data_IF_938742046099
#
_entry.id   IF_938742046099
#
_cell.length_a   1.000
_cell.length_b   1.000
_cell.length_c   1.000
_cell.angle_alpha   90.00
_cell.angle_beta   90.00
_cell.angle_gamma   90.00
#
_symmetry.space_group_name_H-M   'P 1'
#
loop_
_entity.id
_entity.type
_entity.pdbx_description
1 polymer ?
#
# COMPACT_ATOMS: atom_id res chain seq x y z
N UNK A 1 10.67 23.29 -19.72
CA UNK A 1 11.61 23.20 -18.10
C UNK A 1 10.55 22.74 -17.05
N UNK A 2 10.75 21.51 -16.68
CA UNK A 2 9.85 20.84 -15.71
C UNK A 2 10.47 20.84 -14.50
N UNK A 3 9.92 21.86 -13.62
CA UNK A 3 10.61 22.65 -12.80
C UNK A 3 10.27 21.49 -10.91
N UNK A 4 9.80 20.34 -11.69
CA UNK A 4 9.27 19.63 -10.10
C UNK A 4 10.48 18.56 -9.94
N UNK A 5 11.14 18.63 -8.89
CA UNK A 5 12.05 17.58 -8.29
C UNK A 5 11.42 16.22 -7.63
N UNK A 6 10.12 16.52 -7.18
CA UNK A 6 9.60 15.54 -6.54
C UNK A 6 7.68 15.32 -7.08
N UNK A 7 7.36 14.20 -7.39
CA UNK A 7 6.23 14.78 -7.16
C UNK A 7 5.10 13.63 -6.96
N UNK A 8 3.91 13.64 -6.50
CA UNK A 8 2.95 12.06 -5.92
C UNK A 8 2.85 11.15 -6.96
N UNK A 9 3.48 10.42 -6.52
CA UNK A 9 3.63 8.71 -6.92
C UNK A 9 1.95 8.24 -6.95
N UNK A 10 1.63 7.96 -6.01
CA UNK A 10 0.56 7.75 -6.09
C UNK A 10 -0.36 8.21 -4.54
N UNK A 11 -1.42 7.97 -4.47
CA UNK A 11 -2.40 7.35 -3.66
C UNK A 11 -2.94 6.31 -2.85
N UNK A 12 -3.18 5.46 -1.84
CA UNK A 12 -3.77 4.48 -1.46
C UNK A 12 -4.91 4.57 -0.13
N UNK A 13 -5.41 3.67 -0.06
CA UNK A 13 -6.73 3.49 1.13
C UNK A 13 -6.14 1.84 1.66
N UNK A 14 -6.05 1.52 2.42
CA UNK A 14 -5.51 -0.27 2.85
C UNK A 14 -6.23 0.28 4.39
N UNK A 15 -5.69 -1.42 4.85
CA UNK A 15 -5.76 -1.75 6.06
C UNK A 15 -4.72 -2.62 6.71
N UNK A 16 -4.22 -2.29 8.01
CA UNK A 16 -3.54 -3.24 8.45
C UNK A 16 -3.84 -4.35 10.04
N UNK A 17 -3.67 -5.38 9.43
CA UNK A 17 -3.89 -6.26 9.90
C UNK A 17 -2.79 -7.43 11.22
N UNK A 18 -2.89 -6.96 12.08
CA UNK A 18 -2.06 -7.62 13.18
C UNK A 18 -2.71 -8.86 14.18
N UNK A 19 -1.85 -9.57 14.66
CA UNK A 19 -2.33 -10.63 15.06
C UNK A 19 -1.62 -10.60 16.51
N UNK A 20 -2.43 -11.63 17.47
CA UNK A 20 -1.18 -11.31 18.66
C UNK A 20 -0.20 -11.42 19.32
N UNK A 21 0.61 -12.44 18.11
CA UNK A 21 1.77 -12.11 17.95
C UNK A 21 2.50 -11.36 17.41
N UNK A 22 2.02 -9.90 17.67
CA UNK A 22 2.60 -8.35 16.32
C UNK A 22 3.16 -8.81 15.30
N UNK A 23 2.73 -10.24 14.44
CA UNK A 23 3.07 -10.31 13.23
C UNK A 23 1.48 -9.46 12.35
N UNK A 24 2.16 -8.73 11.31
CA UNK A 24 1.57 -7.90 10.18
C UNK A 24 1.55 -8.28 9.11
N UNK A 25 0.16 -7.45 8.48
CA UNK A 25 0.35 -7.53 6.48
C UNK A 25 -0.23 -6.17 6.72
N UNK A 26 -0.30 -5.92 5.61
CA UNK A 26 -1.34 -4.66 4.70
C UNK A 26 -1.71 -5.15 3.16
N UNK A 27 -2.82 -4.84 2.98
CA UNK A 27 -3.41 -4.94 1.98
C UNK A 27 -4.37 -3.89 1.53
N UNK A 28 -4.99 -3.53 0.27
CA UNK A 28 -5.64 -2.12 -0.08
C UNK A 28 -5.43 -1.97 -1.49
N UNK A 29 -6.26 -0.67 -2.07
CA UNK A 29 -6.05 -0.91 -3.43
C UNK A 29 -5.49 1.20 -3.54
N UNK A 30 -4.78 1.39 -4.91
CA UNK A 30 -4.88 2.66 -5.26
C UNK A 30 -5.77 3.72 -5.88
N UNK A 31 -5.93 4.98 -5.42
CA UNK A 31 -6.86 5.97 -5.93
C UNK A 31 -6.50 6.66 -6.84
N UNK A 32 -5.01 6.21 -6.81
CA UNK A 32 -4.35 7.22 -7.97
C UNK A 32 -3.09 6.43 -8.27
N UNK A 33 -2.80 6.53 -9.40
CA UNK A 33 -1.17 6.36 -9.38
C UNK A 33 -0.95 7.44 -10.87
N UNK A 34 0.37 8.21 -10.63
CA UNK A 34 0.90 9.65 -11.57
C UNK A 34 1.13 8.50 -12.54
N UNK A 35 0.95 9.11 -14.06
CA UNK A 35 1.60 8.67 -15.38
C UNK A 35 0.34 7.40 -15.70
N UNK A 36 -0.74 7.09 -15.25
CA UNK A 36 -1.47 5.97 -15.13
C UNK A 36 -3.10 7.32 -15.65
N UNK A 37 -4.02 6.94 -16.74
CA UNK A 37 -4.75 7.69 -17.02
C UNK A 37 -5.86 6.32 -17.09
N UNK A 38 -7.50 7.34 -17.11
CA UNK A 38 -8.70 6.90 -16.57
C UNK A 38 -9.32 6.35 -15.28
N UNK A 39 -10.35 5.50 -15.83
CA UNK A 39 -10.86 5.58 -13.87
C UNK A 39 -10.31 4.08 -13.15
N UNK A 40 -9.60 4.55 -12.17
CA UNK A 40 -9.43 3.35 -11.28
C UNK A 40 -10.30 2.67 -10.35
N UNK A 41 -11.53 3.12 -11.01
CA UNK A 41 -12.59 2.12 -10.60
C UNK A 41 -13.66 1.84 -11.19
N UNK A 42 -14.05 0.78 -11.30
CA UNK A 42 -15.00 -0.37 -12.09
C UNK A 42 -16.35 0.47 -12.03
N UNK A 43 -16.77 1.12 -13.26
CA UNK A 43 -18.21 1.85 -13.07
C UNK A 43 -18.72 2.70 -12.02
N UNK A 44 -19.27 2.91 -10.94
CA UNK A 44 -19.25 4.69 -10.62
C UNK A 44 -19.19 4.29 -9.27
N UNK A 45 -19.46 2.66 -8.48
CA UNK A 45 -18.92 2.58 -7.09
C UNK A 45 -17.33 2.95 -7.32
N UNK A 46 -17.20 3.60 -5.58
CA UNK A 46 -15.75 3.72 -5.00
C UNK A 46 -15.30 2.83 -3.88
N UNK A 47 -14.57 2.26 -3.93
CA UNK A 47 -14.07 1.33 -2.89
C UNK A 47 -13.21 0.02 -3.83
N UNK A 48 -12.80 -0.57 -2.25
CA UNK A 48 -12.78 -2.29 -2.65
C UNK A 48 -12.91 -3.11 -3.81
N UNK A 49 -14.09 -3.22 -3.51
CA UNK A 49 -14.70 -4.07 -4.62
C UNK A 49 -14.94 -3.55 -6.12
N UNK A 50 -14.38 -2.88 -6.35
CA UNK A 50 -14.58 -1.70 -7.55
C UNK A 50 -13.01 -1.15 -8.34
N UNK A 51 -12.21 -1.47 -7.40
CA UNK A 51 -10.76 -1.28 -7.58
C UNK A 51 -9.74 -2.01 -8.29
N UNK A 52 -9.21 -1.24 -9.48
CA UNK A 52 -8.64 -1.78 -10.25
C UNK A 52 -7.03 -2.15 -10.27
N UNK A 53 -6.16 -1.72 -9.10
CA UNK A 53 -5.52 -1.56 -8.85
C UNK A 53 -4.69 -1.82 -7.53
N UNK A 54 -4.53 -2.97 -6.97
CA UNK A 54 -4.39 -2.92 -5.42
C UNK A 54 -3.03 -3.61 -5.37
N UNK A 55 -2.72 -3.43 -4.22
CA UNK A 55 -1.22 -4.20 -3.22
C UNK A 55 -1.36 -5.68 -2.00
N UNK A 56 -0.94 -5.56 -1.99
CA UNK A 56 -0.65 -6.80 -0.71
C UNK A 56 0.85 -6.74 -0.52
N UNK A 57 1.03 -6.80 0.96
CA UNK A 57 2.55 -6.89 1.82
C UNK A 57 2.44 -8.66 2.34
N UNK A 58 3.81 -8.55 1.75
CA UNK A 58 3.80 -9.77 2.52
C UNK A 58 4.17 -9.79 4.26
N UNK A 59 4.16 -10.34 4.86
CA UNK A 59 4.01 -10.28 6.40
C UNK A 59 5.10 -9.90 6.86
N UNK A 60 5.66 -9.28 8.14
CA UNK A 60 6.68 -9.08 8.80
C UNK A 60 6.29 -8.12 10.34
N UNK A 61 6.95 -8.68 11.23
CA UNK A 61 6.86 -7.90 12.82
C UNK A 61 8.14 -6.81 12.95
N UNK A 62 7.09 -6.01 13.46
CA UNK A 62 7.51 -5.00 13.94
C UNK A 62 8.56 -5.02 15.40
N UNK A 63 9.49 -4.19 16.03
CA UNK A 63 10.23 -3.84 16.75
C UNK A 63 9.35 -2.41 17.78
N UNK A 64 9.25 -2.52 18.97
CA UNK A 64 8.50 -1.36 19.09
C UNK A 64 9.17 -0.89 20.17
N UNK A 65 9.22 0.97 20.05
CA UNK A 65 10.00 1.73 20.67
C UNK A 65 9.19 2.44 21.42
N UNK A 66 9.34 2.31 23.04
CA UNK A 66 8.59 3.70 23.80
C UNK A 66 9.22 4.69 24.27
N UNK A 67 8.36 5.91 24.19
CA UNK A 67 9.19 7.09 24.69
C UNK A 67 8.20 7.82 25.11
N UNK A 68 7.73 7.13 26.69
CA UNK A 68 6.76 8.81 27.49
C UNK A 68 5.79 8.18 27.07
N UNK A 69 5.00 9.09 26.09
CA UNK A 69 3.39 9.13 25.56
C UNK A 69 3.65 9.12 23.93
N UNK A 70 4.91 8.64 23.37
CA UNK A 70 4.83 8.22 21.98
C UNK A 70 5.62 7.13 21.98
N UNK A 71 4.72 6.60 21.13
CA UNK A 71 5.12 4.68 20.60
C UNK A 71 5.90 5.29 19.18
N UNK A 72 6.66 4.43 19.03
CA UNK A 72 7.47 4.00 17.65
C UNK A 72 7.11 2.44 17.15
N UNK A 73 7.05 2.18 16.15
CA UNK A 73 7.66 0.83 15.55
C UNK A 73 8.34 0.74 14.40
N UNK A 74 9.90 0.23 14.63
CA UNK A 74 10.19 -0.27 13.71
C UNK A 74 10.09 -1.59 12.91
N UNK A 75 9.84 -1.46 11.37
CA UNK A 75 9.35 -2.57 10.76
C UNK A 75 10.78 -3.25 10.09
N UNK A 76 10.97 -4.11 9.85
CA UNK A 76 12.28 -4.70 9.16
C UNK A 76 11.86 -4.35 7.47
N UNK A 77 12.94 -4.70 6.44
CA UNK A 77 12.92 -4.80 5.33
C UNK A 77 11.96 -5.72 4.81
N UNK A 78 11.23 -5.50 3.79
CA UNK A 78 10.10 -6.27 3.48
C UNK A 78 9.69 -6.39 2.10
N UNK A 79 9.21 -7.35 1.09
CA UNK A 79 8.48 -7.02 -0.08
C UNK A 79 6.84 -6.66 -0.14
N UNK A 80 6.58 -5.75 -1.16
CA UNK A 80 5.08 -6.07 -1.64
C UNK A 80 4.90 -5.98 -2.73
N UNK A 81 3.75 -6.35 -3.34
CA UNK A 81 3.01 -6.18 -4.41
C UNK A 81 2.35 -5.50 -5.54
N UNK A 82 2.30 -5.03 -6.43
CA UNK A 82 1.05 -4.30 -7.26
C UNK A 82 0.42 -5.68 -8.23
N UNK A 83 -1.18 -4.85 -8.03
CA UNK A 83 -1.56 -5.94 -8.79
C UNK A 83 -2.62 -5.36 -9.47
N UNK A 84 -2.76 -5.63 -10.75
CA UNK A 84 -3.70 -5.13 -11.49
C UNK A 84 -4.91 -6.11 -11.84
N UNK A 85 -6.25 -5.80 -12.17
CA UNK A 85 -7.57 -6.53 -11.53
C UNK A 85 -8.65 -6.02 -12.81
N UNK A 86 -8.88 -7.00 -13.83
CA UNK A 86 -9.79 -6.57 -14.49
C UNK A 86 -10.65 -7.23 -14.33
N UNK A 87 -11.00 -7.89 -13.50
CA UNK A 87 -12.66 -7.67 -12.73
C UNK A 87 -12.40 -7.55 -11.44
N UNK A 88 -12.67 -6.39 -10.71
CA UNK A 88 -11.80 -5.90 -9.34
C UNK A 88 -13.22 -6.93 -8.33
N UNK A 89 -12.95 -7.49 -7.19
CA UNK A 89 -13.32 -8.11 -6.26
C UNK A 89 -13.03 -7.94 -5.00
N UNK A 90 -12.27 -7.22 -4.60
CA UNK A 90 -11.43 -6.63 -3.00
C UNK A 90 -12.79 -6.88 -2.32
N UNK A 91 -11.77 -6.98 -1.18
CA UNK A 91 -12.83 -7.72 0.34
C UNK A 91 -11.73 -7.65 1.42
N UNK A 92 -11.99 -6.81 2.64
CA UNK A 92 -11.45 -6.46 3.51
C UNK A 92 -11.33 -8.09 4.73
N UNK A 93 -12.98 -8.31 4.35
CA UNK A 93 -12.87 -9.69 5.36
C UNK A 93 -12.14 -11.00 4.85
N UNK A 94 -11.14 -10.59 3.83
CA UNK A 94 -10.88 -11.78 2.68
C UNK A 94 -9.71 -11.11 2.21
N UNK A 95 -8.95 -10.96 2.84
CA UNK A 95 -7.50 -9.93 2.49
C UNK A 95 -6.52 -10.49 0.95
N UNK A 96 -6.74 -11.79 0.83
CA UNK A 96 -6.40 -12.60 -0.75
C UNK A 96 -7.00 -11.67 -1.69
N UNK A 97 -8.18 -11.52 -1.15
CA UNK A 97 -8.44 -10.92 -2.39
C UNK A 97 -7.86 -9.89 -2.88
N UNK A 98 -7.16 -9.11 -2.47
CA UNK A 98 -6.64 -7.78 -2.82
C UNK A 98 -4.83 -8.65 -3.76
N UNK A 99 -4.59 -9.88 -3.55
CA UNK A 99 -4.02 -10.36 -4.22
C UNK A 99 -4.38 -12.48 -4.63
N UNK A 100 -4.77 -12.17 -5.75
CA UNK A 100 -5.82 -13.21 -6.61
C UNK A 100 -4.72 -13.67 -7.71
N UNK A 101 -5.08 -15.25 -7.87
CA UNK A 101 -4.76 -16.05 -9.23
C UNK A 101 -5.33 -16.00 -10.16
N UNK A 102 -6.21 -15.15 -10.04
CA UNK A 102 -6.68 -14.00 -11.47
C UNK A 102 -6.33 -12.62 -11.53
N UNK A 103 -5.20 -12.43 -10.72
CA UNK A 103 -4.57 -10.59 -10.51
C UNK A 103 -3.41 -10.75 -11.13
N UNK A 104 -3.27 -9.61 -12.08
CA UNK A 104 -1.89 -9.75 -13.00
C UNK A 104 -0.67 -8.97 -11.84
N UNK A 105 0.03 -10.06 -11.32
CA UNK A 105 1.15 -8.60 -10.56
C UNK A 105 1.69 -7.81 -11.55
N UNK A 106 2.10 -6.64 -11.39
CA UNK A 106 2.56 -5.53 -12.02
C UNK A 106 3.51 -4.72 -11.50
N UNK A 107 4.19 -5.03 -10.32
CA UNK A 107 5.39 -4.72 -10.17
C UNK A 107 5.54 -5.21 -8.17
N UNK A 108 6.75 -5.90 -8.01
CA UNK A 108 7.20 -5.76 -6.65
C UNK A 108 8.56 -4.65 -6.15
N UNK A 109 7.86 -4.19 -4.82
CA UNK A 109 8.72 -3.36 -4.47
C UNK A 109 9.45 -3.43 -2.65
N UNK A 110 10.18 -2.95 -2.37
CA UNK A 110 10.94 -3.55 -1.38
C UNK A 110 11.00 -2.29 -0.12
N UNK A 111 10.36 -2.28 0.98
CA UNK A 111 10.77 -1.58 1.97
C UNK A 111 12.59 -1.70 2.25
N UNK A 112 12.94 -0.55 1.92
CA UNK A 112 14.79 -0.28 1.82
C UNK A 112 15.36 0.03 3.21
N UNK A 113 14.27 0.33 4.37
CA UNK A 113 15.30 1.03 5.33
C UNK A 113 14.44 0.61 6.52
N UNK A 114 14.65 0.57 7.75
CA UNK A 114 13.54 0.81 8.57
C UNK A 114 12.57 1.57 8.94
N UNK A 115 11.21 1.27 8.58
CA UNK A 115 10.51 2.28 8.84
C UNK A 115 9.78 2.62 10.01
N UNK A 116 9.68 4.31 10.72
CA UNK A 116 9.58 4.18 11.48
C UNK A 116 7.37 4.81 11.64
N UNK A 117 6.94 3.74 12.44
CA UNK A 117 5.75 4.55 12.94
C UNK A 117 5.51 5.11 13.98
N UNK A 118 5.26 6.49 14.32
CA UNK A 118 4.56 7.08 14.88
C UNK A 118 3.37 7.11 15.58
N UNK A 119 3.06 6.61 17.18
CA UNK A 119 1.72 6.28 17.53
C UNK A 119 1.71 7.82 18.43
N UNK A 120 0.95 8.79 18.44
CA UNK A 120 0.34 9.65 19.76
C UNK A 120 -1.13 9.50 19.96
N UNK A 121 -1.49 8.52 21.35
CA UNK A 121 -2.67 8.02 21.40
C UNK A 121 -2.48 6.68 20.39
N UNK A 122 -3.66 6.82 19.90
CA UNK A 122 -4.45 5.80 19.16
C UNK A 122 -3.85 5.75 17.60
N UNK A 123 -3.85 6.89 17.01
CA UNK A 123 -3.51 7.22 15.75
C UNK A 123 -2.40 6.73 15.22
N UNK A 124 -1.63 6.84 13.98
CA UNK A 124 -0.44 6.89 13.81
C UNK A 124 -0.12 7.39 12.56
N UNK A 125 1.08 7.94 12.36
CA UNK A 125 1.82 8.62 11.05
C UNK A 125 2.97 7.80 10.84
N UNK A 126 3.39 7.28 9.43
CA UNK A 126 3.99 6.43 9.32
C UNK A 126 4.57 6.78 8.38
N UNK A 127 5.76 7.05 8.07
CA UNK A 127 7.16 7.41 7.00
C UNK A 127 8.14 6.25 6.45
N UNK A 128 7.72 5.58 5.29
CA UNK A 128 8.54 4.67 4.72
C UNK A 128 9.17 5.06 3.26
N UNK A 129 10.03 4.21 2.86
CA UNK A 129 10.84 4.53 1.71
C UNK A 129 10.71 3.09 0.66
N UNK A 130 9.83 3.04 -0.25
CA UNK A 130 9.84 1.84 -1.26
C UNK A 130 10.93 1.88 -2.72
N UNK A 131 11.47 0.92 -2.54
CA UNK A 131 12.25 0.85 -4.39
C UNK A 131 11.59 -0.10 -4.86
N UNK A 132 11.51 0.02 -6.36
CA UNK A 132 10.80 -0.93 -7.47
C UNK A 132 12.21 -1.57 -7.51
N UNK A 133 11.85 -3.25 -7.38
CA UNK A 133 12.86 -4.25 -7.52
C UNK A 133 12.33 -5.32 -8.96
N UNK A 134 10.80 -5.39 -9.41
CA UNK A 134 10.64 -5.75 -10.51
C UNK A 134 9.29 -5.09 -10.70
N UNK A 135 9.25 -5.26 -12.35
CA UNK A 135 8.00 -4.52 -12.80
C UNK A 135 7.87 -5.52 -14.10
N UNK A 136 6.83 -5.53 -14.37
CA UNK A 136 6.03 -6.42 -15.40
C UNK A 136 4.97 -5.63 -16.28
N UNK A 137 5.27 -5.73 -17.80
CA UNK A 137 4.70 -4.85 -18.71
C UNK A 137 2.79 -5.08 -18.19
N UNK A 138 1.95 -4.48 -18.40
CA UNK A 138 0.71 -4.78 -18.28
C UNK A 138 -0.37 -3.97 -19.81
N UNK A 139 -1.52 -4.24 -19.74
CA UNK A 139 -2.54 -3.73 -20.48
C UNK A 139 -3.18 -2.61 -19.83
N UNK A 140 -3.47 -1.50 -20.17
CA UNK A 140 -4.12 -0.45 -19.67
C UNK A 140 -4.65 0.36 -20.17
N UNK A 141 -5.96 0.98 -20.16
CA UNK A 141 -6.95 1.68 -21.26
C UNK A 141 -6.19 1.68 -22.91
N UNK A 142 -6.11 0.25 -23.26
CA UNK A 142 -5.48 0.05 -24.83
C UNK A 142 -3.86 -0.04 -24.88
N UNK A 143 -3.41 -0.05 -23.86
CA UNK A 143 -1.94 0.53 -23.88
C UNK A 143 -1.26 -0.39 -23.22
N UNK A 144 -0.16 -1.05 -23.79
CA UNK A 144 0.81 -1.60 -22.83
C UNK A 144 1.81 -0.62 -22.02
N UNK A 145 1.96 -1.01 -21.14
CA UNK A 145 2.36 -0.12 -20.37
C UNK A 145 3.26 -0.83 -18.87
N UNK A 146 4.41 0.03 -18.16
CA UNK A 146 5.42 -1.01 -17.17
C UNK A 146 5.64 0.11 -16.26
N UNK A 147 5.46 -0.63 -15.32
CA UNK A 147 5.81 0.93 -13.95
C UNK A 147 6.88 1.28 -13.89
N UNK A 148 8.15 0.88 -14.36
CA UNK A 148 9.71 1.41 -14.28
C UNK A 148 9.57 2.27 -15.19
N UNK A 149 9.03 2.40 -16.15
CA UNK A 149 9.11 3.71 -17.13
C UNK A 149 7.90 5.19 -16.80
N UNK A 150 7.16 4.87 -15.88
CA UNK A 150 5.96 5.79 -15.54
C UNK A 150 6.40 6.14 -14.24
N UNK A 151 6.63 5.46 -13.15
CA UNK A 151 7.03 5.84 -11.76
C UNK A 151 8.58 5.43 -11.15
N UNK A 152 9.28 6.52 -10.38
CA UNK A 152 10.00 6.12 -10.08
C UNK A 152 11.14 5.56 -9.57
N UNK A 153 12.05 5.16 -9.27
CA UNK A 153 12.90 3.67 -8.70
C UNK A 153 12.48 3.63 -7.41
N UNK A 154 12.62 4.62 -6.78
CA UNK A 154 12.48 4.63 -5.21
C UNK A 154 11.46 5.98 -4.90
N UNK A 155 10.50 5.83 -3.84
CA UNK A 155 9.24 6.87 -3.29
C UNK A 155 9.51 6.37 -1.72
N UNK A 156 9.16 7.69 -1.25
CA UNK A 156 8.66 7.64 0.15
C UNK A 156 7.70 7.97 0.28
N UNK A 157 6.86 7.26 0.77
CA UNK A 157 5.66 7.07 1.43
C UNK A 157 5.20 7.71 3.00
N UNK A 158 4.13 8.71 2.96
CA UNK A 158 3.50 9.23 4.31
C UNK A 158 2.19 8.61 4.49
N UNK A 159 1.91 8.19 5.63
CA UNK A 159 0.97 7.16 5.75
C UNK A 159 0.10 7.50 7.04
N UNK A 160 -0.96 7.55 7.03
CA UNK A 160 -2.20 8.11 8.31
C UNK A 160 -3.12 6.69 8.60
N UNK A 161 -2.78 6.47 9.90
CA UNK A 161 -3.39 5.07 10.59
C UNK A 161 -4.92 5.60 11.35
N UNK A 162 -5.61 4.82 11.54
CA UNK A 162 -6.85 5.23 12.06
C UNK A 162 -6.54 4.79 13.37
N UNK A 163 -7.02 5.86 14.49
CA UNK A 163 -7.49 5.66 15.98
C UNK A 163 -8.05 4.15 16.13
N UNK A 164 -9.46 4.20 15.52
CA UNK A 164 -9.85 3.24 15.23
C UNK A 164 -9.95 1.91 15.58
N UNK A 165 -10.32 0.61 15.98
CA UNK A 165 -10.23 -0.61 15.28
C UNK A 165 -11.43 -0.99 14.50
N UNK A 166 -11.51 -1.90 13.79
CA UNK A 166 -12.01 -2.00 12.61
C UNK A 166 -12.67 -3.76 13.05
N UNK A 167 -13.71 -4.30 12.25
CA UNK A 167 -14.03 -5.81 12.59
C UNK A 167 -12.89 -6.55 12.55
N UNK A 168 -12.04 -7.20 12.67
CA UNK A 168 -10.94 -8.48 12.72
C UNK A 168 -11.39 -9.58 12.22
N UNK A 169 -10.30 -10.26 11.54
CA UNK A 169 -10.47 -11.65 11.05
C UNK A 169 -10.29 -12.41 12.31
N UNK A 170 -10.27 -13.69 12.14
CA UNK A 170 -9.91 -14.71 13.32
C UNK A 170 -8.61 -14.71 13.61
N UNK A 171 -7.60 -14.74 12.16
CA UNK A 171 -6.30 -14.62 12.60
C UNK A 171 -5.65 -13.61 13.02
N UNK A 172 -6.39 -12.48 12.76
CA UNK A 172 -5.88 -11.00 12.79
C UNK A 172 -6.69 -10.40 13.51
N UNK A 173 -7.22 -10.29 14.55
CA UNK A 173 -8.33 -9.37 15.20
C UNK A 173 -7.95 -8.39 15.29
N UNK A 174 -6.57 -7.55 15.36
CA UNK A 174 -6.37 -5.95 14.92
C UNK A 174 -6.36 -5.56 13.73
N UNK A 175 -7.32 -4.68 13.40
CA UNK A 175 -7.05 -3.86 11.96
C UNK A 175 -7.20 -2.65 12.01
N UNK A 176 -6.83 -1.96 11.93
CA UNK A 176 -7.14 -0.19 11.15
C UNK A 176 -6.85 -0.04 10.01
N UNK A 177 -7.41 0.85 9.26
CA UNK A 177 -7.73 1.31 8.12
C UNK A 177 -6.43 2.35 8.19
N UNK A 178 -6.37 2.99 7.27
CA UNK A 178 -5.10 3.63 6.84
C UNK A 178 -5.30 4.40 5.38
N UNK A 179 -4.96 6.07 5.04
CA UNK A 179 -5.12 6.20 3.60
C UNK A 179 -3.31 6.40 4.10
N UNK A 180 -3.00 6.75 2.24
CA UNK A 180 -1.46 7.31 2.50
C UNK A 180 -0.93 8.00 0.40
N UNK A 181 0.21 8.99 1.11
CA UNK A 181 0.58 9.46 -0.11
C UNK A 181 2.31 9.15 -0.39
N UNK A 182 2.70 8.69 -1.45
CA UNK A 182 4.02 8.75 -2.13
C UNK A 182 3.86 9.32 -3.19
N UNK A 183 5.69 10.08 -2.86
CA UNK A 183 6.31 11.04 -3.34
C UNK A 183 7.40 10.84 -3.51
N UNK A 184 7.94 10.74 -5.51
CA UNK A 184 9.25 10.65 -5.89
C UNK A 184 9.50 11.50 -6.71
N UNK A 185 10.82 11.46 -6.86
CA UNK A 185 11.51 12.06 -8.09
C UNK A 185 12.19 11.63 -9.24
N UNK A 186 12.27 11.95 -10.15
CA UNK A 186 12.67 11.22 -11.54
C UNK A 186 13.83 12.31 -11.75
#
# INVERSE_FOLDING_TARGET
>A
MNLFTGKVAWYVVGRFYTNANEEAFDAGYFSFINGLNGSFFKGSNVGEQSAFFTFYADKFTGTAIQNGNVAATLFPTGDWSMYLQNNPDGNWQQPDSFKGTKKQKIATWSRTTTTMSTTIGTASLSVLTFQLTKSWDFEWQGQTLNLKDILPESVTQIGFGSPELLDGLTDYPYVKAFTASAIGGK
#
